data_IF_313016852355
#
_entry.id   IF_313016852355
#
_cell.length_a   1.000
_cell.length_b   1.000
_cell.length_c   1.000
_cell.angle_alpha   90.00
_cell.angle_beta   90.00
_cell.angle_gamma   90.00
#
_symmetry.space_group_name_H-M   'P 1'
#
loop_
_entity.id
_entity.type
_entity.pdbx_description
1 polymer ?
#
# COMPACT_ATOMS: atom_id res chain seq x y z
N UNK A 1 -11.68 5.21 -6.01
CA UNK A 1 -10.32 4.29 -6.06
C UNK A 1 -9.93 4.14 -4.32
N UNK A 2 -9.86 2.89 -4.10
CA UNK A 2 -9.11 2.77 -3.17
C UNK A 2 -8.08 2.54 -2.87
N UNK A 3 -7.19 3.70 -1.82
CA UNK A 3 -5.99 4.44 -2.11
C UNK A 3 -4.85 3.03 -1.92
N UNK A 4 -4.53 2.38 -2.54
CA UNK A 4 -3.51 1.48 -2.96
C UNK A 4 -2.37 1.78 -2.05
N UNK A 5 -1.66 1.30 -0.61
CA UNK A 5 -0.99 1.10 -0.03
C UNK A 5 0.06 0.23 0.34
N UNK A 6 1.56 0.83 -0.16
CA UNK A 6 2.23 -0.07 0.27
C UNK A 6 2.94 -0.98 1.15
N UNK A 7 3.51 -1.83 2.06
CA UNK A 7 3.83 -2.44 3.43
C UNK A 7 5.43 -1.32 3.00
N UNK A 8 5.64 -1.44 4.62
CA UNK A 8 7.39 -0.84 4.82
C UNK A 8 8.10 -1.63 5.39
N UNK A 9 7.13 -2.61 5.73
CA UNK A 9 7.55 -4.12 7.01
C UNK A 9 6.92 -5.18 6.44
N UNK A 10 7.22 -6.54 6.86
CA UNK A 10 6.51 -7.51 6.53
C UNK A 10 5.63 -7.62 7.84
N UNK A 11 4.35 -8.20 7.59
CA UNK A 11 3.37 -8.45 7.81
C UNK A 11 2.27 -9.54 8.07
N UNK A 12 1.90 -10.18 8.88
CA UNK A 12 1.26 -11.73 8.90
C UNK A 12 -0.39 -10.66 9.02
N UNK A 13 -0.84 -11.28 7.72
CA UNK A 13 -2.45 -10.75 7.60
C UNK A 13 -3.47 -12.12 7.84
N UNK A 14 -4.59 -12.01 8.26
CA UNK A 14 -5.58 -13.28 7.76
C UNK A 14 -6.53 -12.52 6.70
N UNK A 15 -6.40 -13.39 5.71
CA UNK A 15 -7.48 -13.80 4.37
C UNK A 15 -8.89 -13.55 4.68
N UNK A 16 -9.51 -12.02 4.15
CA UNK A 16 -11.35 -12.56 5.31
C UNK A 16 -12.39 -13.65 4.38
N UNK A 17 -11.25 -13.96 2.87
CA UNK A 17 -12.06 -14.73 2.28
C UNK A 17 -11.62 -16.34 2.90
N UNK A 18 -10.43 -16.79 2.45
CA UNK A 18 -10.20 -18.13 2.92
C UNK A 18 -9.81 -18.35 4.40
N UNK A 19 -9.82 -17.23 5.32
CA UNK A 19 -9.09 -16.99 7.10
C UNK A 19 -7.79 -18.17 6.77
N UNK A 20 -7.23 -17.53 5.80
CA UNK A 20 -5.71 -18.27 5.66
C UNK A 20 -5.06 -16.90 6.40
N UNK A 21 -3.89 -17.05 7.06
CA UNK A 21 -2.59 -16.46 7.47
C UNK A 21 -1.08 -15.89 6.31
N UNK A 22 -1.77 -15.03 5.68
CA UNK A 22 -0.73 -14.44 4.56
C UNK A 22 0.66 -13.55 5.27
N UNK A 23 1.97 -13.94 4.81
CA UNK A 23 2.94 -13.63 4.83
C UNK A 23 2.93 -12.61 4.04
N UNK A 24 3.02 -11.04 4.08
CA UNK A 24 2.98 -9.67 3.26
C UNK A 24 4.08 -9.39 3.18
N UNK A 25 5.19 -9.04 2.35
CA UNK A 25 6.65 -8.82 2.42
C UNK A 25 6.50 -7.30 2.26
N UNK A 26 8.03 -6.67 2.87
CA UNK A 26 8.01 -4.88 2.33
C UNK A 26 7.66 -4.75 0.69
N UNK A 27 6.99 -3.92 0.42
CA UNK A 27 7.16 -3.42 -0.95
C UNK A 27 5.51 -3.84 -1.55
N UNK A 28 5.00 -5.04 -1.33
CA UNK A 28 3.67 -5.34 -1.46
C UNK A 28 2.98 -4.59 -1.87
N UNK A 29 2.28 -4.22 -2.57
CA UNK A 29 1.31 -3.08 -2.74
C UNK A 29 -0.46 -3.88 -1.67
N UNK A 30 -0.90 -3.01 -1.09
CA UNK A 30 -1.98 -3.73 -0.59
C UNK A 30 -3.53 -2.69 -1.62
N UNK A 31 -4.33 -3.60 -2.09
CA UNK A 31 -4.94 -3.05 -2.84
C UNK A 31 -6.54 -3.51 -2.39
N UNK A 32 -6.49 -4.35 -1.36
CA UNK A 32 -7.86 -5.27 -0.66
C UNK A 32 -7.98 -4.03 0.58
N UNK A 33 -8.96 -3.08 0.52
CA UNK A 33 -9.29 -2.32 1.64
C UNK A 33 -9.25 -3.17 3.30
N UNK A 34 -9.87 -4.76 3.09
CA UNK A 34 -10.00 -5.50 4.02
C UNK A 34 -8.54 -5.97 4.65
N UNK A 35 -8.08 -6.18 3.69
CA UNK A 35 -6.46 -6.39 4.09
C UNK A 35 -5.66 -5.10 4.63
N UNK A 36 -6.11 -3.66 4.22
CA UNK A 36 -5.42 -3.00 5.16
C UNK A 36 -5.91 -2.89 6.46
N UNK A 37 -7.64 -2.90 6.56
CA UNK A 37 -8.15 -2.27 7.92
C UNK A 37 -7.70 -3.30 8.73
N UNK A 38 -6.63 -5.05 8.35
CA UNK A 38 -6.22 -5.43 9.53
C UNK A 38 -4.98 -4.74 10.11
N UNK A 39 -4.28 -4.12 8.94
CA UNK A 39 -2.92 -3.23 9.38
C UNK A 39 -3.17 -1.82 10.25
N UNK A 40 -2.91 -2.32 11.58
CA UNK A 40 -3.48 -1.00 12.47
C UNK A 40 -2.50 -0.38 13.41
N UNK A 41 -0.81 -0.74 12.82
CA UNK A 41 -0.25 -0.13 12.75
C UNK A 41 0.51 0.97 11.32
N UNK A 42 0.79 2.11 11.81
CA UNK A 42 0.78 3.03 11.16
C UNK A 42 2.61 2.81 10.02
N UNK A 43 3.36 2.66 11.21
CA UNK A 43 4.66 1.87 10.61
C UNK A 43 4.91 0.78 9.68
N UNK A 44 3.83 -0.18 9.47
CA UNK A 44 3.70 -1.05 8.73
C UNK A 44 3.85 -0.51 6.82
N UNK A 45 3.53 1.03 7.28
CA UNK A 45 3.36 1.22 5.62
C UNK A 45 3.92 1.99 5.33
N UNK A 46 4.04 1.88 4.07
CA UNK A 46 5.69 2.85 3.43
C UNK A 46 4.81 4.26 3.67
N UNK A 47 5.71 5.33 3.83
CA UNK A 47 5.22 6.52 3.90
C UNK A 47 5.00 7.03 1.86
N UNK A 48 3.90 7.26 2.24
CA UNK A 48 2.92 8.00 0.69
C UNK A 48 4.47 8.99 -0.06
N UNK A 49 4.99 8.13 -1.44
CA UNK A 49 5.79 9.03 -1.93
C UNK A 49 5.25 9.99 -2.20
N UNK A 50 6.04 11.36 -2.12
CA UNK A 50 5.68 12.53 -2.28
C UNK A 50 5.11 12.63 -3.71
N UNK A 51 3.92 13.13 -4.12
CA UNK A 51 3.26 13.10 -5.30
C UNK A 51 4.37 13.64 -6.40
N UNK A 52 5.13 13.40 -7.14
CA UNK A 52 6.09 14.28 -7.55
C UNK A 52 5.05 15.31 -8.64
N UNK A 53 5.24 16.15 -8.60
CA UNK A 53 4.11 17.40 -9.51
C UNK A 53 4.76 16.95 -10.97
N UNK A 54 3.83 15.94 -11.54
CA UNK A 54 3.44 15.59 -13.14
C UNK A 54 4.25 16.79 -13.80
N UNK A 55 5.61 16.60 -14.00
CA UNK A 55 5.93 18.60 -14.68
C UNK A 55 5.55 17.82 -16.11
N UNK A 56 3.97 18.85 -16.65
CA UNK A 56 3.61 19.22 -17.95
C UNK A 56 4.69 19.84 -18.47
N UNK A 57 5.62 19.01 -19.55
CA UNK A 57 6.26 19.39 -20.44
C UNK A 57 5.43 20.52 -21.72
N UNK A 58 4.80 21.59 -20.35
CA UNK A 58 4.75 22.88 -21.60
C UNK A 58 5.21 23.51 -21.83
N UNK A 59 6.59 23.45 -22.65
CA UNK A 59 7.13 24.74 -23.24
C UNK A 59 7.58 23.91 -24.68
N UNK A 60 7.14 23.65 -25.54
CA UNK A 60 7.71 25.20 -26.68
C UNK A 60 8.44 25.30 -27.50
N UNK A 61 9.05 25.66 -28.59
CA UNK A 61 8.80 26.30 -29.22
C UNK A 61 7.32 27.08 -30.46
#
# INVERSE_FOLDING_TARGET
>A
MPAARTLAAAVFVTDPATHETLLLQPGTEITNPAIADQITHPDAWAPEPPRQPRRTKAETP
#
